data_IF_617937259447
#
_entry.id   IF_617937259447
#
_cell.length_a   1.000
_cell.length_b   1.000
_cell.length_c   1.000
_cell.angle_alpha   90.00
_cell.angle_beta   90.00
_cell.angle_gamma   90.00
#
_symmetry.space_group_name_H-M   'P 1'
#
loop_
_entity.id
_entity.type
_entity.pdbx_description
1 polymer ?
#
# COMPACT_ATOMS: atom_id res chain seq x y z
N UNK A 1 -18.68 14.08 33.21
CA UNK A 1 -18.55 13.88 31.92
C UNK A 1 -17.95 12.64 32.00
N UNK A 2 -18.49 11.83 30.84
CA UNK A 2 -17.84 10.30 30.11
C UNK A 2 -17.90 10.20 29.23
N UNK A 3 -17.09 9.02 28.51
CA UNK A 3 -17.33 8.30 27.13
C UNK A 3 -18.26 7.87 26.69
N UNK A 4 -19.43 7.33 27.67
CA UNK A 4 -20.42 6.75 27.22
C UNK A 4 -21.39 8.33 26.41
N UNK A 5 -21.64 9.22 27.46
CA UNK A 5 -21.85 10.64 26.72
C UNK A 5 -21.22 11.35 25.62
N UNK A 6 -20.33 11.49 25.89
CA UNK A 6 -19.59 11.68 24.93
C UNK A 6 -19.87 11.37 23.38
N UNK A 7 -20.24 10.30 23.26
CA UNK A 7 -20.15 8.78 22.17
C UNK A 7 -21.80 9.61 21.47
N UNK A 8 -23.01 9.87 23.19
CA UNK A 8 -24.19 9.74 22.31
C UNK A 8 -23.82 11.71 21.99
N UNK A 9 -23.02 12.50 22.46
CA UNK A 9 -23.08 14.23 21.66
C UNK A 9 -22.57 13.74 20.65
N UNK A 10 -21.21 12.82 20.57
CA UNK A 10 -20.95 12.89 18.95
C UNK A 10 -21.79 12.36 17.74
N UNK A 11 -23.00 11.13 18.28
CA UNK A 11 -24.01 10.66 17.44
C UNK A 11 -24.95 12.09 17.04
N UNK A 12 -24.99 12.91 17.78
CA UNK A 12 -26.10 13.69 18.02
C UNK A 12 -25.44 15.16 17.32
N UNK A 13 -24.09 15.57 16.65
CA UNK A 13 -23.57 16.68 16.01
C UNK A 13 -23.69 17.53 17.10
N UNK A 14 -23.14 16.97 18.60
CA UNK A 14 -23.39 18.16 19.46
C UNK A 14 -22.08 18.98 20.03
N UNK A 15 -20.58 18.92 18.91
CA UNK A 15 -19.57 18.65 18.88
C UNK A 15 -19.55 20.08 17.78
N UNK A 16 -19.71 21.09 17.83
CA UNK A 16 -19.70 22.18 16.73
C UNK A 16 -17.85 22.26 15.77
N UNK A 17 -17.04 21.96 16.87
CA UNK A 17 -15.51 21.88 16.90
C UNK A 17 -14.85 20.72 17.44
N UNK A 18 -13.78 20.45 16.53
CA UNK A 18 -12.82 19.62 16.99
C UNK A 18 -12.83 19.68 18.69
N UNK A 19 -12.09 20.46 19.17
CA UNK A 19 -11.96 21.68 20.64
C UNK A 19 -13.02 21.53 21.13
N UNK A 20 -14.18 21.26 21.04
CA UNK A 20 -15.12 21.14 22.25
C UNK A 20 -15.08 19.80 22.53
N UNK A 21 -14.96 18.87 21.80
CA UNK A 21 -14.55 17.51 21.81
C UNK A 21 -13.88 17.05 22.74
N UNK A 22 -12.54 17.51 22.38
CA UNK A 22 -11.51 17.77 23.28
C UNK A 22 -11.46 18.05 24.70
N UNK A 23 -12.15 18.91 24.96
CA UNK A 23 -12.72 20.30 26.03
C UNK A 23 -13.78 18.85 26.83
N UNK A 24 -14.10 18.21 26.42
CA UNK A 24 -14.68 17.18 27.28
C UNK A 24 -14.12 15.81 28.11
N UNK A 25 -12.97 15.85 27.15
CA UNK A 25 -12.05 14.96 27.58
C UNK A 25 -11.38 14.99 28.40
N UNK A 26 -10.81 16.45 28.19
CA UNK A 26 -9.98 17.15 29.47
C UNK A 26 -10.90 17.30 31.08
N UNK A 27 -12.65 17.41 30.71
CA UNK A 27 -13.13 17.21 31.69
C UNK A 27 -12.69 15.95 32.44
N UNK A 28 -13.41 15.18 31.70
CA UNK A 28 -13.06 13.57 32.41
C UNK A 28 -12.15 13.68 33.25
N UNK A 29 -10.84 14.18 32.48
CA UNK A 29 -9.30 14.03 33.00
C UNK A 29 -9.57 14.61 34.60
N UNK A 30 -9.58 16.25 34.73
CA UNK A 30 -9.77 16.95 35.38
C UNK A 30 -10.64 16.54 36.62
N UNK A 31 -12.04 15.73 36.45
CA UNK A 31 -12.86 15.23 37.23
C UNK A 31 -12.09 14.09 37.92
N UNK A 32 -11.53 12.99 37.33
CA UNK A 32 -10.39 12.05 37.42
C UNK A 32 -9.69 12.36 38.48
N UNK A 33 -8.67 13.91 38.42
CA UNK A 33 -7.48 13.86 38.93
C UNK A 33 -7.81 14.32 40.60
N UNK A 34 -8.78 15.26 40.21
CA UNK A 34 -10.14 16.07 40.91
C UNK A 34 -9.81 14.93 42.43
N UNK A 35 -10.58 14.23 42.13
CA UNK A 35 -11.53 12.96 43.06
C UNK A 35 -10.39 12.03 43.87
N UNK A 36 -9.35 11.47 42.88
CA UNK A 36 -8.20 10.43 42.96
C UNK A 36 -6.98 11.11 43.24
N UNK A 37 -6.76 12.04 42.92
CA UNK A 37 -5.39 12.66 43.20
C UNK A 37 -4.30 12.63 41.55
N UNK A 38 -3.98 13.52 41.47
CA UNK A 38 -2.58 13.59 40.22
C UNK A 38 -1.59 12.52 39.75
N UNK A 39 -1.36 12.23 41.21
CA UNK A 39 -0.03 11.14 41.34
C UNK A 39 -0.94 9.96 41.35
N UNK A 40 -2.27 9.60 41.14
CA UNK A 40 -3.14 8.25 41.34
C UNK A 40 -2.86 7.75 40.09
N UNK A 41 -3.36 6.32 40.06
CA UNK A 41 -3.02 5.95 38.43
C UNK A 41 -3.64 5.76 37.30
N UNK A 42 -5.15 7.11 38.05
CA UNK A 42 -6.61 7.64 37.34
C UNK A 42 -6.07 8.58 36.95
N UNK A 43 -4.92 9.63 37.60
CA UNK A 43 -4.50 10.97 37.31
C UNK A 43 -3.57 10.74 36.47
N UNK A 44 -2.64 9.29 36.43
CA UNK A 44 -1.44 9.11 35.13
C UNK A 44 -2.10 8.99 33.86
N UNK A 45 -2.95 7.75 34.09
CA UNK A 45 -3.67 7.85 33.25
C UNK A 45 -4.41 8.93 32.19
N UNK A 46 -4.57 9.94 32.75
CA UNK A 46 -5.37 11.20 32.06
C UNK A 46 -4.52 12.14 31.35
N UNK A 47 -2.87 12.07 31.83
CA UNK A 47 -1.89 12.63 31.25
C UNK A 47 -1.55 11.66 30.09
N UNK A 48 -1.46 10.06 30.00
CA UNK A 48 -1.34 9.98 28.93
C UNK A 48 -2.59 9.81 27.85
N UNK A 49 -3.78 10.08 28.26
CA UNK A 49 -5.03 10.24 27.63
C UNK A 49 -4.64 11.46 26.87
N UNK A 50 -4.68 12.49 27.54
CA UNK A 50 -4.17 13.84 27.13
C UNK A 50 -3.26 13.92 26.42
N UNK A 51 -1.89 13.21 26.09
CA UNK A 51 -0.90 13.67 25.09
C UNK A 51 -1.48 12.50 24.03
N UNK A 52 -2.00 11.60 24.21
CA UNK A 52 -2.19 11.23 22.40
C UNK A 52 -3.20 11.92 22.26
N UNK A 53 -4.34 12.68 22.71
CA UNK A 53 -5.23 13.40 22.60
C UNK A 53 -4.60 14.61 21.56
N UNK A 54 -3.51 15.23 21.88
CA UNK A 54 -2.95 16.26 21.48
C UNK A 54 -1.61 16.11 20.32
N UNK A 55 -1.13 14.77 20.61
CA UNK A 55 -0.81 14.33 19.26
C UNK A 55 -1.78 14.50 18.11
N UNK A 56 -2.72 13.63 18.99
CA UNK A 56 -3.56 13.21 16.98
C UNK A 56 -4.56 14.18 16.75
N UNK A 57 -4.68 15.59 17.51
CA UNK A 57 -4.86 16.93 17.20
C UNK A 57 -3.98 17.55 16.16
N UNK A 58 -2.76 17.40 16.81
CA UNK A 58 -1.42 18.18 16.09
C UNK A 58 -1.62 17.29 14.36
N UNK A 59 -1.47 15.78 14.45
CA UNK A 59 -1.50 15.04 13.33
C UNK A 59 -2.57 15.64 12.34
N UNK A 60 -3.74 16.10 12.80
CA UNK A 60 -4.92 16.26 12.24
C UNK A 60 -4.40 16.77 10.64
N UNK A 61 -5.44 16.66 9.54
CA UNK A 61 -5.44 17.94 8.55
C UNK A 61 -6.49 19.04 8.86
N UNK A 62 -5.95 20.40 8.51
CA UNK A 62 -6.81 20.90 8.56
C UNK A 62 -7.52 21.84 7.72
N UNK A 63 -7.29 21.28 6.26
CA UNK A 63 -8.27 21.32 4.84
C UNK A 63 -7.71 19.85 3.90
N UNK A 64 -8.48 20.01 3.05
CA UNK A 64 -9.12 18.91 2.31
C UNK A 64 -7.57 18.07 1.30
N UNK A 65 -6.80 19.37 0.89
CA UNK A 65 -5.67 19.30 0.35
C UNK A 65 -4.51 18.65 1.27
N UNK A 66 -4.87 19.04 2.42
CA UNK A 66 -3.28 18.25 3.31
C UNK A 66 -3.81 17.24 3.50
N UNK A 67 -5.14 16.86 3.54
CA UNK A 67 -5.91 15.02 4.25
C UNK A 67 -5.55 14.36 2.83
N UNK A 68 -5.37 15.05 1.41
CA UNK A 68 -5.24 14.34 0.46
C UNK A 68 -3.86 13.85 0.18
N UNK A 69 -3.01 14.73 0.56
CA UNK A 69 -1.45 15.03 0.67
C UNK A 69 -1.04 13.89 1.41
N UNK A 70 -1.20 13.39 2.98
CA UNK A 70 -1.51 12.59 4.13
C UNK A 70 -1.45 11.55 3.52
N UNK A 71 -3.02 11.18 2.95
CA UNK A 71 -3.43 10.10 2.13
C UNK A 71 -2.35 9.01 0.90
N UNK A 72 -1.92 10.95 0.32
CA UNK A 72 -0.82 9.74 -0.65
C UNK A 72 0.64 9.54 -0.30
N UNK A 73 1.34 10.19 0.26
CA UNK A 73 2.04 10.22 1.54
C UNK A 73 1.82 8.19 2.01
N UNK A 74 0.91 8.13 2.74
CA UNK A 74 0.66 6.93 3.33
C UNK A 74 0.40 6.00 2.05
N UNK A 75 -0.19 6.02 0.98
CA UNK A 75 -0.10 5.13 -0.02
C UNK A 75 0.92 4.89 -0.49
N UNK A 76 2.25 5.83 -0.32
CA UNK A 76 4.05 5.33 -1.04
C UNK A 76 4.41 4.84 -0.20
N UNK A 77 4.25 5.12 1.12
CA UNK A 77 4.71 4.65 2.17
C UNK A 77 4.62 2.70 2.45
N UNK A 78 3.21 2.55 2.27
CA UNK A 78 2.46 1.15 2.09
C UNK A 78 3.11 0.48 0.69
N UNK A 79 3.23 1.21 -0.31
CA UNK A 79 4.24 0.56 -1.79
C UNK A 79 4.84 0.42 -1.37
N UNK A 80 6.24 0.79 -1.20
CA UNK A 80 7.81 0.79 -0.46
C UNK A 80 7.91 -0.27 0.54
N UNK A 81 6.82 -0.18 0.98
CA UNK A 81 6.88 -1.48 2.33
C UNK A 81 6.61 -2.95 1.40
N UNK A 82 5.59 -3.00 0.80
CA UNK A 82 4.88 -4.11 -0.32
C UNK A 82 6.29 -4.54 -0.98
N UNK A 83 6.97 -3.41 -1.16
CA UNK A 83 8.29 -3.68 -2.74
C UNK A 83 9.38 -4.48 -1.53
N UNK A 84 9.39 -3.85 -0.70
CA UNK A 84 10.62 -4.60 0.46
C UNK A 84 10.17 -5.71 1.16
N UNK A 85 8.90 -5.89 1.73
CA UNK A 85 8.62 -7.01 1.78
C UNK A 85 7.28 -7.49 1.03
N UNK A 86 7.28 -8.34 -0.05
CA UNK A 86 5.88 -8.37 -0.83
C UNK A 86 4.88 -9.61 -0.44
N UNK A 87 4.31 -9.86 0.16
CA UNK A 87 3.14 -10.62 0.50
C UNK A 87 3.83 -12.56 -0.11
N UNK A 88 3.54 -13.00 0.71
CA UNK A 88 4.11 -14.21 0.51
C UNK A 88 3.52 -15.27 -0.75
N UNK A 89 2.07 -15.01 -1.51
CA UNK A 89 1.64 -15.10 -2.73
C UNK A 89 2.34 -14.73 -3.90
N UNK A 90 2.98 -13.13 -3.09
CA UNK A 90 3.66 -12.43 -4.34
C UNK A 90 4.98 -13.12 -4.63
N UNK A 91 6.19 -12.81 -3.52
CA UNK A 91 7.18 -13.99 -3.29
C UNK A 91 6.98 -15.55 -3.54
N UNK A 92 5.87 -15.98 -3.65
CA UNK A 92 6.02 -17.24 -4.53
C UNK A 92 5.67 -17.42 -5.49
N UNK A 93 5.62 -16.56 -6.07
CA UNK A 93 6.04 -16.74 -7.51
C UNK A 93 7.33 -17.26 -8.10
N UNK A 94 7.48 -18.63 -8.78
CA UNK A 94 8.20 -18.97 -9.16
C UNK A 94 9.40 -18.34 -8.91
N UNK A 95 10.88 -18.51 -8.92
CA UNK A 95 11.81 -18.22 -8.69
C UNK A 95 12.54 -19.18 -9.66
N UNK A 96 11.66 -20.08 -10.71
CA UNK A 96 11.97 -21.14 -11.57
C UNK A 96 12.21 -20.46 -13.24
N UNK A 97 11.98 -19.40 -13.13
CA UNK A 97 12.87 -18.68 -14.84
C UNK A 97 13.74 -17.77 -14.32
N UNK A 98 15.11 -18.44 -14.46
CA UNK A 98 16.38 -17.50 -14.52
C UNK A 98 16.47 -16.64 -15.26
N UNK A 99 16.96 -15.70 -14.98
CA UNK A 99 17.46 -14.46 -15.39
C UNK A 99 18.09 -15.14 -17.10
N UNK A 100 17.61 -14.58 -18.45
CA UNK A 100 18.30 -15.15 -19.36
C UNK A 100 19.36 -14.25 -19.57
N UNK A 101 20.55 -14.94 -20.62
CA UNK A 101 21.79 -13.89 -20.91
C UNK A 101 21.27 -12.55 -21.82
N UNK A 102 22.15 -11.69 -21.70
CA UNK A 102 21.68 -10.61 -22.46
C UNK A 102 22.80 -9.66 -23.31
N UNK A 103 23.84 -10.82 -23.36
CA UNK A 103 25.26 -10.55 -23.89
C UNK A 103 25.01 -10.05 -25.20
N UNK A 104 23.99 -10.62 -26.16
CA UNK A 104 23.83 -10.72 -27.71
C UNK A 104 22.62 -10.79 -28.44
N UNK A 105 22.03 -9.77 -27.87
CA UNK A 105 20.76 -8.99 -28.42
C UNK A 105 21.16 -8.19 -29.72
N UNK A 106 19.85 -8.28 -30.43
CA UNK A 106 20.01 -7.58 -31.88
C UNK A 106 19.02 -6.12 -31.28
N UNK A 107 18.97 -5.15 -31.92
CA UNK A 107 18.40 -3.96 -31.83
C UNK A 107 17.12 -3.82 -31.41
N UNK A 108 16.38 -4.60 -32.50
CA UNK A 108 14.80 -5.19 -32.51
C UNK A 108 14.49 -5.94 -31.73
N UNK A 109 15.33 -7.19 -31.15
CA UNK A 109 15.41 -7.37 -29.64
C UNK A 109 15.41 -6.74 -28.16
N UNK A 110 16.35 -6.07 -28.61
CA UNK A 110 16.34 -4.73 -27.48
C UNK A 110 15.34 -4.21 -27.19
N UNK A 111 14.67 -3.50 -28.32
CA UNK A 111 13.15 -2.58 -28.84
C UNK A 111 12.30 -3.41 -28.54
N UNK A 112 11.96 -4.61 -28.49
CA UNK A 112 10.87 -5.39 -27.83
C UNK A 112 10.81 -5.64 -26.37
N UNK A 113 11.90 -5.79 -26.11
CA UNK A 113 12.16 -5.85 -24.69
C UNK A 113 12.02 -4.70 -23.71
N UNK A 114 12.41 -3.23 -24.36
CA UNK A 114 12.39 -1.98 -23.86
C UNK A 114 10.87 -1.94 -23.93
N UNK A 115 9.76 -2.04 -24.47
CA UNK A 115 8.31 -1.75 -24.69
C UNK A 115 7.44 -2.51 -23.50
N UNK A 116 8.50 -3.83 -23.25
CA UNK A 116 7.69 -4.98 -22.41
C UNK A 116 8.01 -4.35 -21.13
N UNK A 117 9.01 -4.02 -20.88
CA UNK A 117 9.15 -3.59 -19.22
C UNK A 117 8.72 -1.66 -19.03
N UNK A 118 7.91 -1.32 -19.97
CA UNK A 118 7.34 -0.01 -19.95
C UNK A 118 8.30 0.99 -20.48
N UNK A 119 9.07 1.06 -21.28
CA UNK A 119 10.20 2.08 -22.14
C UNK A 119 11.21 2.18 -21.44
N UNK A 120 11.41 1.02 -20.30
CA UNK A 120 12.78 1.70 -19.84
C UNK A 120 14.17 1.10 -20.21
N UNK A 121 15.03 1.26 -20.38
CA UNK A 121 16.67 0.60 -20.72
C UNK A 121 16.69 -0.62 -20.12
N UNK A 122 17.44 -1.70 -21.22
CA UNK A 122 17.27 -2.72 -21.16
C UNK A 122 18.25 -3.24 -19.78
N UNK A 123 19.05 -2.32 -19.99
CA UNK A 123 20.27 -2.28 -18.14
C UNK A 123 19.65 -2.37 -17.00
N UNK A 124 18.17 -2.42 -16.93
CA UNK A 124 17.84 -1.90 -15.74
C UNK A 124 16.89 -3.37 -15.21
N UNK A 125 16.60 -4.27 -16.51
CA UNK A 125 16.18 -5.50 -16.81
C UNK A 125 16.14 -6.53 -15.58
N UNK A 126 17.92 -6.69 -15.01
CA UNK A 126 18.31 -7.80 -14.13
C UNK A 126 18.20 -7.26 -13.21
N UNK A 127 18.19 -5.53 -12.17
CA UNK A 127 17.64 -5.37 -11.07
C UNK A 127 15.85 -5.48 -11.32
N UNK A 128 15.22 -5.50 -12.11
CA UNK A 128 13.53 -5.67 -11.74
C UNK A 128 12.92 -6.96 -12.53
N UNK A 129 13.91 -8.01 -12.96
CA UNK A 129 13.83 -9.29 -13.35
C UNK A 129 12.70 -9.55 -12.56
N UNK A 130 12.73 -10.14 -11.10
CA UNK A 130 11.84 -10.43 -10.27
C UNK A 130 10.72 -9.65 -9.89
N UNK A 131 10.67 -8.70 -9.86
CA UNK A 131 9.57 -7.63 -10.01
C UNK A 131 8.44 -7.77 -11.06
N UNK A 132 9.18 -8.57 -12.22
CA UNK A 132 7.89 -8.72 -13.34
C UNK A 132 7.08 -9.42 -13.35
N UNK A 133 5.90 -9.80 -14.02
CA UNK A 133 4.87 -10.64 -13.87
C UNK A 133 5.22 -11.73 -15.29
N UNK A 134 4.97 -13.06 -14.53
CA UNK A 134 5.02 -14.34 -15.23
C UNK A 134 5.23 -13.90 -16.58
N UNK A 135 3.81 -13.39 -17.37
CA UNK A 135 3.61 -13.24 -18.63
C UNK A 135 4.95 -12.32 -19.22
N UNK A 136 4.94 -11.41 -18.60
CA UNK A 136 6.41 -10.48 -18.87
C UNK A 136 7.49 -11.09 -19.36
N UNK A 137 8.03 -11.96 -18.13
CA UNK A 137 9.38 -12.45 -17.92
C UNK A 137 9.19 -13.99 -18.81
N UNK A 138 8.09 -14.63 -19.48
CA UNK A 138 7.84 -15.13 -20.58
C UNK A 138 7.74 -14.77 -21.91
N UNK A 139 7.36 -13.42 -22.12
CA UNK A 139 7.27 -13.07 -23.62
C UNK A 139 9.20 -12.10 -23.44
N UNK A 140 9.87 -11.81 -22.66
CA UNK A 140 11.06 -11.74 -22.88
C UNK A 140 11.83 -12.61 -23.41
N UNK A 141 11.87 -13.92 -22.49
CA UNK A 141 12.58 -15.06 -22.87
C UNK A 141 11.97 -15.41 -24.41
N UNK A 142 10.94 -15.17 -24.87
CA UNK A 142 10.49 -16.09 -26.19
C UNK A 142 11.07 -14.60 -27.21
N UNK A 143 11.13 -13.76 -27.03
CA UNK A 143 11.90 -12.36 -27.71
C UNK A 143 13.26 -12.71 -27.56
N UNK A 144 14.00 -12.95 -26.82
CA UNK A 144 15.46 -13.82 -26.73
C UNK A 144 15.97 -14.79 -27.48
N UNK A 145 15.00 -15.49 -27.06
CA UNK A 145 15.34 -16.92 -27.71
C UNK A 145 14.43 -16.68 -29.35
N UNK A 146 13.92 -16.24 -30.09
CA UNK A 146 13.09 -15.97 -31.45
C UNK A 146 11.93 -17.02 -31.42
N UNK A 147 11.17 -17.09 -30.33
CA UNK A 147 10.18 -17.92 -30.44
C UNK A 147 9.47 -17.07 -31.40
N UNK A 148 8.57 -17.30 -32.67
CA UNK A 148 7.53 -16.79 -32.91
C UNK A 148 6.24 -17.49 -32.90
N UNK A 149 5.33 -16.43 -32.04
CA UNK A 149 3.88 -16.75 -31.55
C UNK A 149 3.14 -17.17 -32.75
N UNK A 150 3.55 -18.56 -33.21
CA UNK A 150 2.73 -19.76 -34.29
C UNK A 150 2.48 -20.73 -33.99
N UNK A 151 1.67 -21.13 -33.23
CA UNK A 151 0.62 -22.09 -33.10
C UNK A 151 -1.10 -21.34 -33.13
N UNK A 152 -1.50 -20.77 -34.15
CA UNK A 152 -2.41 -20.71 -34.41
C UNK A 152 -3.51 -21.90 -34.29
N UNK A 153 -4.53 -21.71 -34.09
CA UNK A 153 -6.23 -22.61 -33.98
C UNK A 153 -5.96 -23.55 -34.66
N UNK A 154 -5.65 -24.89 -34.56
CA UNK A 154 -6.36 -25.95 -35.10
C UNK A 154 -7.24 -26.89 -34.00
N UNK A 155 -8.57 -26.38 -33.99
CA UNK A 155 -9.41 -27.15 -33.17
C UNK A 155 -9.82 -28.31 -34.59
N UNK A 156 -9.51 -29.26 -34.46
CA UNK A 156 -9.89 -30.56 -35.06
C UNK A 156 -11.50 -29.85 -35.46
N UNK A 157 -11.77 -30.55 -36.62
CA UNK A 157 -12.99 -31.79 -36.51
C UNK A 157 -12.62 -32.26 -38.21
N UNK A 158 -12.24 -33.79 -38.20
CA UNK A 158 -12.02 -34.76 -38.92
C UNK A 158 -13.88 -35.54 -38.74
N UNK A 159 -14.15 -35.56 -40.30
CA UNK A 159 -15.13 -36.98 -40.41
C UNK A 159 -16.39 -37.10 -39.78
N UNK A 160 -17.29 -36.76 -40.36
CA UNK A 160 -18.65 -37.69 -40.34
C UNK A 160 -18.41 -38.50 -41.49
N UNK A 161 -18.11 -39.39 -41.68
CA UNK A 161 -18.68 -40.29 -43.02
C UNK A 161 -19.44 -41.13 -42.18
N UNK A 162 -20.62 -41.76 -43.77
CA UNK A 162 -21.65 -42.67 -43.82
C UNK A 162 -22.00 -43.16 -42.68
#
# INVERSE_FOLDING_TARGET
>A
MDFSTMKKKLQGNEYPTVQSFIDDIQLICDNAKTFNGETSIFGLICDDIMDEVNKQYSEKADNADEEWYKSLNKAIMLMNDHINSPPPEVAAIQKDTPFPSIQDLENEQISKIESIIGGESIETLEKRWYLLSDHARRSIIDVIENRDDDEGENSNNSNDDE
#
